data_IF_316882815337
#
_entry.id   IF_316882815337
#
_cell.length_a   1.000
_cell.length_b   1.000
_cell.length_c   1.000
_cell.angle_alpha   90.00
_cell.angle_beta   90.00
_cell.angle_gamma   90.00
#
_symmetry.space_group_name_H-M   'P 1'
#
loop_
_entity.id
_entity.type
_entity.pdbx_description
1 polymer ?
#
# COMPACT_ATOMS: atom_id res chain seq x y z
N UNK A 1 -12.37 27.03 -26.51
CA UNK A 1 -10.78 26.97 -25.99
C UNK A 1 -10.22 26.03 -27.23
N UNK A 2 -9.18 26.68 -27.52
CA UNK A 2 -8.58 26.38 -28.53
C UNK A 2 -7.00 26.03 -28.93
N UNK A 3 -6.49 25.95 -27.44
CA UNK A 3 -5.32 26.01 -26.89
C UNK A 3 -4.68 24.45 -26.93
N UNK A 4 -4.26 23.98 -28.45
CA UNK A 4 -3.31 22.65 -28.69
C UNK A 4 -2.82 22.28 -27.69
N UNK A 5 -1.99 22.93 -26.68
CA UNK A 5 -1.10 22.45 -25.50
C UNK A 5 -2.07 21.40 -24.50
N UNK A 6 -3.50 22.37 -24.40
CA UNK A 6 -4.38 21.30 -23.55
C UNK A 6 -5.27 20.64 -23.72
N UNK A 7 -4.74 20.54 -25.09
CA UNK A 7 -5.65 19.34 -26.14
C UNK A 7 -4.80 17.74 -25.83
N UNK A 8 -3.64 18.38 -26.13
CA UNK A 8 -1.99 17.25 -26.20
C UNK A 8 -1.71 16.63 -24.52
N UNK A 9 -2.44 17.67 -23.88
CA UNK A 9 -2.63 17.18 -22.38
C UNK A 9 -3.79 16.47 -21.54
N UNK A 10 -4.83 16.66 -22.47
CA UNK A 10 -6.15 16.11 -22.12
C UNK A 10 -6.16 14.43 -23.24
N UNK A 11 -5.25 14.27 -23.79
CA UNK A 11 -4.86 13.24 -25.00
C UNK A 11 -4.11 12.75 -24.10
N UNK A 12 -2.88 13.18 -23.32
CA UNK A 12 -1.89 12.46 -22.25
C UNK A 12 -2.95 11.76 -21.26
N UNK A 13 -3.68 12.67 -20.73
CA UNK A 13 -4.36 12.28 -19.66
C UNK A 13 -5.66 11.01 -19.56
N UNK A 14 -6.30 11.04 -20.85
CA UNK A 14 -6.69 9.99 -21.13
C UNK A 14 -6.12 9.00 -21.64
N UNK A 15 -5.03 9.12 -21.82
CA UNK A 15 -4.00 7.70 -22.07
C UNK A 15 -3.53 7.02 -21.58
N UNK A 16 -3.31 7.66 -20.08
CA UNK A 16 -2.85 7.73 -18.38
C UNK A 16 -4.13 6.79 -18.05
N UNK A 17 -5.61 6.79 -18.85
CA UNK A 17 -6.76 6.48 -18.03
C UNK A 17 -7.30 5.09 -18.32
N UNK A 18 -6.06 4.78 -19.36
CA UNK A 18 -6.36 3.31 -19.37
C UNK A 18 -5.93 2.52 -18.42
N UNK A 19 -6.66 1.38 -18.24
CA UNK A 19 -6.49 0.81 -16.68
C UNK A 19 -5.17 -0.16 -16.92
N UNK A 20 -4.08 -1.14 -15.60
CA UNK A 20 -3.28 -1.10 -15.60
C UNK A 20 -2.59 -2.59 -16.98
N UNK A 21 -3.24 -2.63 -18.25
CA UNK A 21 -3.34 -3.49 -18.79
C UNK A 21 -3.55 -3.02 -20.06
N UNK A 22 -3.23 -1.96 -20.90
CA UNK A 22 -2.90 -1.62 -22.46
C UNK A 22 -1.45 -1.77 -22.29
N UNK A 23 -1.17 -2.23 -23.28
CA UNK A 23 0.34 -2.98 -23.78
C UNK A 23 0.85 -1.41 -24.67
N UNK A 24 1.79 -1.22 -23.81
CA UNK A 24 2.49 -0.56 -24.29
C UNK A 24 2.68 0.03 -26.28
N UNK A 25 3.41 -1.39 -26.77
CA UNK A 25 3.39 -1.62 -28.59
C UNK A 25 2.00 -1.25 -28.62
N UNK A 26 0.85 -0.96 -28.58
CA UNK A 26 0.19 -0.83 -28.89
C UNK A 26 -0.37 0.61 -29.18
N UNK A 27 0.50 1.38 -28.99
CA UNK A 27 0.77 2.94 -29.26
C UNK A 27 1.94 3.24 -30.34
N UNK A 28 1.61 3.51 -31.80
CA UNK A 28 2.55 3.85 -32.60
C UNK A 28 3.71 4.94 -32.36
N UNK A 29 3.21 5.90 -31.14
CA UNK A 29 3.81 6.72 -31.04
C UNK A 29 5.03 5.79 -29.66
N UNK A 30 4.51 4.94 -29.44
CA UNK A 30 5.75 4.35 -28.38
C UNK A 30 7.05 3.64 -29.37
N UNK A 31 6.61 2.90 -30.61
CA UNK A 31 7.47 2.70 -31.60
C UNK A 31 8.79 3.56 -32.00
N UNK A 32 7.75 4.77 -32.19
CA UNK A 32 9.04 6.27 -32.57
C UNK A 32 9.95 6.94 -31.36
N UNK A 33 9.62 6.42 -30.28
CA UNK A 33 10.18 6.60 -28.74
C UNK A 33 11.48 6.10 -28.79
N UNK A 34 11.33 4.26 -29.13
CA UNK A 34 12.14 3.23 -29.35
C UNK A 34 13.45 3.97 -30.28
N UNK A 35 13.18 4.73 -31.87
CA UNK A 35 13.53 4.90 -32.36
C UNK A 35 14.34 5.97 -32.06
N UNK A 36 14.04 6.79 -31.32
CA UNK A 36 14.97 8.48 -31.03
C UNK A 36 15.08 8.47 -30.08
N UNK A 37 15.42 7.38 -29.00
CA UNK A 37 15.92 7.65 -27.53
C UNK A 37 17.32 6.80 -27.75
N UNK A 38 17.95 7.68 -27.17
CA UNK A 38 20.15 7.15 -27.74
C UNK A 38 20.29 5.89 -26.85
N UNK A 39 19.60 5.68 -25.60
CA UNK A 39 20.19 4.31 -25.35
C UNK A 39 18.83 3.18 -25.34
N UNK A 40 17.66 3.11 -26.22
CA UNK A 40 17.09 1.98 -26.53
C UNK A 40 17.27 2.13 -28.24
N UNK A 41 18.26 3.01 -28.94
CA UNK A 41 18.74 2.55 -30.57
C UNK A 41 19.99 2.25 -30.36
N UNK A 42 20.47 2.39 -29.31
CA UNK A 42 21.64 1.35 -28.77
C UNK A 42 21.34 -0.29 -28.87
N UNK A 43 20.37 -0.38 -27.98
CA UNK A 43 19.85 -1.91 -27.67
C UNK A 43 19.68 -2.31 -28.85
N UNK A 44 18.59 -1.24 -29.94
CA UNK A 44 18.19 -2.04 -31.19
C UNK A 44 19.18 -2.40 -31.83
N UNK A 45 20.65 -2.37 -31.88
CA UNK A 45 21.72 -2.72 -33.09
C UNK A 45 21.36 -4.47 -32.52
N UNK A 46 20.96 -5.19 -31.45
CA UNK A 46 21.13 -6.56 -31.48
C UNK A 46 20.13 -6.61 -32.45
N UNK A 47 20.43 -8.10 -33.63
CA UNK A 47 19.25 -8.23 -34.07
C UNK A 47 18.25 -9.02 -33.79
N UNK A 48 18.30 -9.69 -32.74
CA UNK A 48 17.35 -10.54 -31.49
C UNK A 48 16.53 -9.41 -31.02
N UNK A 49 17.07 -8.37 -30.26
CA UNK A 49 16.32 -7.51 -29.57
C UNK A 49 15.13 -6.82 -30.41
N UNK A 50 15.80 -6.38 -31.74
CA UNK A 50 15.12 -5.76 -32.80
C UNK A 50 13.75 -6.30 -33.91
N UNK A 51 13.79 -7.96 -33.37
CA UNK A 51 13.14 -8.64 -34.27
C UNK A 51 12.10 -8.93 -33.08
N UNK A 52 12.32 -9.09 -31.76
CA UNK A 52 11.72 -8.95 -30.99
C UNK A 52 10.46 -7.93 -30.17
N UNK A 53 11.62 -6.97 -30.99
CA UNK A 53 10.58 -5.32 -30.49
C UNK A 53 9.68 -5.31 -32.14
N UNK A 54 9.72 -6.11 -32.92
CA UNK A 54 9.20 -5.82 -34.07
C UNK A 54 8.28 -7.12 -33.98
N UNK A 55 8.08 -8.02 -33.27
CA UNK A 55 7.17 -8.97 -32.86
C UNK A 55 6.16 -8.44 -31.99
N UNK A 56 6.24 -7.44 -31.29
CA UNK A 56 5.69 -7.22 -30.27
C UNK A 56 4.68 -5.76 -30.90
N UNK A 57 5.67 -4.86 -31.86
CA UNK A 57 4.80 -4.01 -32.90
C UNK A 57 3.65 -4.43 -33.60
N UNK A 58 4.20 -6.24 -34.14
CA UNK A 58 2.73 -6.53 -34.76
C UNK A 58 1.25 -6.94 -33.94
N UNK A 59 2.39 -7.68 -32.49
CA UNK A 59 1.27 -8.79 -31.73
C UNK A 59 1.30 -8.08 -30.64
N UNK A 60 0.91 -6.76 -30.18
CA UNK A 60 1.13 -5.86 -28.93
C UNK A 60 0.47 -6.86 -27.87
N UNK A 61 -0.23 -7.78 -27.63
CA UNK A 61 -1.05 -8.38 -26.77
C UNK A 61 -0.19 -9.77 -26.67
N UNK A 62 0.61 -10.13 -27.30
CA UNK A 62 1.89 -11.50 -26.92
C UNK A 62 2.54 -10.95 -25.41
N UNK A 63 1.76 -11.85 -24.43
CA UNK A 63 2.17 -11.96 -22.57
C UNK A 63 4.08 -12.74 -22.85
N UNK A 64 4.27 -13.40 -23.56
CA UNK A 64 5.33 -14.29 -23.26
C UNK A 64 6.73 -13.58 -23.85
N UNK A 65 6.39 -12.38 -24.80
CA UNK A 65 7.38 -11.43 -25.19
C UNK A 65 7.52 -10.19 -23.92
N UNK A 66 6.95 -9.84 -23.00
CA UNK A 66 6.97 -9.41 -22.01
C UNK A 66 8.10 -9.62 -20.81
N UNK A 67 7.98 -11.24 -20.75
CA UNK A 67 9.04 -11.56 -19.95
C UNK A 67 10.28 -11.79 -20.61
N UNK A 68 10.66 -11.65 -21.47
CA UNK A 68 11.69 -11.47 -22.15
C UNK A 68 12.83 -9.97 -21.51
N UNK A 69 13.71 -10.29 -21.09
CA UNK A 69 14.51 -9.81 -20.28
C UNK A 69 15.03 -8.64 -21.44
N UNK A 70 15.84 -8.65 -22.66
CA UNK A 70 15.67 -7.82 -23.14
C UNK A 70 14.72 -6.69 -23.74
N UNK A 71 13.28 -7.26 -24.17
CA UNK A 71 12.38 -6.52 -24.44
C UNK A 71 11.90 -5.86 -23.09
N UNK A 72 11.90 -6.05 -21.83
CA UNK A 72 11.90 -5.24 -20.52
C UNK A 72 12.73 -4.43 -20.33
N UNK A 73 14.30 -4.28 -20.58
CA UNK A 73 15.01 -3.64 -21.06
C UNK A 73 14.93 -2.12 -21.86
N UNK A 74 14.18 -2.73 -23.19
CA UNK A 74 14.27 -0.86 -23.96
C UNK A 74 13.02 -1.00 -23.68
N UNK A 75 11.62 -1.28 -22.70
CA UNK A 75 10.76 -0.80 -21.95
C UNK A 75 11.07 -0.11 -21.21
N UNK A 76 12.18 -0.39 -19.94
CA UNK A 76 12.43 0.55 -18.67
C UNK A 76 13.40 1.49 -19.37
N UNK A 77 14.01 1.95 -20.02
CA UNK A 77 14.47 2.70 -20.58
C UNK A 77 13.96 3.67 -21.32
N UNK A 78 12.39 3.65 -21.90
CA UNK A 78 11.62 4.61 -22.54
C UNK A 78 11.16 4.88 -21.15
N UNK A 79 10.51 3.96 -20.70
CA UNK A 79 9.55 4.79 -19.49
C UNK A 79 9.91 5.44 -18.45
N UNK A 80 11.92 5.33 -18.41
CA UNK A 80 12.24 5.53 -17.06
C UNK A 80 12.05 4.59 -15.82
N UNK A 81 11.94 3.44 -15.95
CA UNK A 81 11.80 2.54 -14.73
C UNK A 81 12.95 1.70 -14.91
N UNK A 82 13.41 2.14 -13.53
CA UNK A 82 14.66 1.00 -12.94
C UNK A 82 13.87 -0.18 -12.55
N UNK A 83 14.31 -1.20 -13.32
CA UNK A 83 13.88 -3.04 -13.15
C UNK A 83 14.82 -3.31 -11.97
N UNK A 84 13.85 -3.84 -10.86
CA UNK A 84 15.28 -4.58 -9.30
C UNK A 84 15.12 -5.57 -9.88
N UNK A 85 16.68 -5.88 -10.25
CA UNK A 85 17.19 -7.32 -10.72
C UNK A 85 17.96 -7.31 -11.73
N UNK A 86 18.50 -6.21 -12.66
CA UNK A 86 19.50 -6.67 -13.89
C UNK A 86 20.65 -6.27 -13.03
N UNK A 87 21.41 -7.14 -13.44
CA UNK A 87 23.47 -6.31 -12.96
C UNK A 87 23.55 -6.05 -14.13
N UNK A 88 22.95 -4.40 -14.06
CA UNK A 88 23.91 -3.70 -15.71
C UNK A 88 25.20 -2.78 -14.97
N UNK A 89 26.33 -3.24 -14.34
CA UNK A 89 27.48 -2.96 -14.72
C UNK A 89 27.90 -3.49 -15.94
N UNK A 90 27.11 -2.67 -17.04
CA UNK A 90 28.17 -3.06 -18.57
C UNK A 90 27.21 -1.91 -19.53
N UNK A 91 27.47 -0.74 -19.56
CA UNK A 91 27.82 -0.07 -20.70
C UNK A 91 28.68 0.98 -20.65
N UNK A 92 30.15 1.17 -20.00
CA UNK A 92 30.43 2.27 -19.44
C UNK A 92 31.29 2.88 -21.29
N UNK A 93 31.31 3.83 -21.91
CA UNK A 93 32.48 4.30 -22.63
C UNK A 93 33.63 4.47 -22.34
N UNK A 94 34.56 3.84 -22.93
CA UNK A 94 36.09 4.02 -23.31
C UNK A 94 36.24 4.35 -24.49
N UNK A 95 36.95 5.72 -24.68
CA UNK A 95 37.51 5.92 -25.39
C UNK A 95 38.67 5.63 -24.98
N UNK A 96 39.34 4.54 -26.49
CA UNK A 96 40.81 4.63 -25.93
C UNK A 96 41.69 5.08 -27.56
N UNK A 97 43.14 6.01 -27.56
CA UNK A 97 43.81 5.00 -27.55
C UNK A 97 45.15 5.08 -27.04
N UNK A 98 46.15 4.39 -26.00
CA UNK A 98 47.07 3.29 -27.02
C UNK A 98 47.82 2.46 -25.78
N UNK A 99 47.57 0.98 -26.11
CA UNK A 99 48.90 0.27 -26.21
C UNK A 99 49.20 -0.04 -24.55
N UNK A 100 49.41 -1.64 -24.72
CA UNK A 100 50.44 -2.25 -23.82
C UNK A 100 49.72 -3.29 -22.43
N UNK A 101 49.39 -4.15 -22.97
CA UNK A 101 49.63 -6.07 -22.95
C UNK A 101 49.19 -6.08 -21.42
N UNK A 102 48.55 -7.32 -20.94
CA UNK A 102 48.05 -8.32 -20.05
C UNK A 102 49.43 -8.89 -19.22
N UNK A 103 49.31 -8.93 -18.21
CA UNK A 103 48.46 -10.30 -17.44
C UNK A 103 48.11 -10.21 -16.15
N UNK A 104 47.27 -11.41 -16.20
CA UNK A 104 46.23 -12.31 -14.64
C UNK A 104 47.36 -12.71 -13.67
N UNK A 105 46.93 -12.29 -12.26
CA UNK A 105 46.65 -13.45 -11.52
C UNK A 105 46.32 -12.57 -10.12
N UNK A 106 45.36 -13.55 -9.73
CA UNK A 106 44.82 -13.42 -8.44
C UNK A 106 45.67 -14.42 -7.45
N UNK A 107 45.67 -14.31 -5.91
CA UNK A 107 44.80 -13.42 -4.97
C UNK A 107 45.88 -12.91 -3.84
N UNK A 108 44.94 -11.88 -2.72
CA UNK A 108 44.99 -11.76 -1.49
C UNK A 108 46.16 -11.01 -1.38
N UNK A 109 46.29 -10.06 -0.80
CA UNK A 109 46.58 -9.38 0.53
C UNK A 109 46.07 -7.86 0.90
N UNK A 110 45.85 -7.46 1.78
CA UNK A 110 45.77 -6.36 3.15
C UNK A 110 45.83 -4.94 1.33
N UNK A 111 45.49 -3.95 1.23
CA UNK A 111 45.54 -2.82 1.29
C UNK A 111 44.22 -1.55 1.21
N UNK A 112 43.96 -1.06 2.24
CA UNK A 112 43.42 0.28 2.59
C UNK A 112 43.32 1.30 1.12
N UNK A 113 41.77 1.11 0.78
CA UNK A 113 41.42 2.76 -0.10
C UNK A 113 40.17 3.31 0.30
N UNK A 114 40.24 4.40 1.00
CA UNK A 114 39.26 4.95 0.91
C UNK A 114 39.34 5.51 -0.54
N UNK A 115 38.03 6.16 -0.69
CA UNK A 115 37.77 7.05 -1.97
C UNK A 115 36.22 6.95 -2.18
N UNK A 116 35.66 7.69 -1.76
CA UNK A 116 34.38 8.55 -2.40
C UNK A 116 33.75 9.66 -1.87
N UNK A 117 34.93 10.45 -0.74
CA UNK A 117 34.68 11.08 0.26
C UNK A 117 35.34 12.60 0.28
N UNK A 118 36.79 12.35 -0.53
CA UNK A 118 37.41 12.75 -0.74
C UNK A 118 37.88 14.12 -1.47
N UNK A 119 36.94 14.07 -2.78
CA UNK A 119 36.57 15.57 -3.62
C UNK A 119 36.44 16.24 -2.75
N UNK A 120 35.44 17.19 -1.87
CA UNK A 120 35.10 18.27 -1.48
C UNK A 120 35.58 18.52 -0.09
N UNK A 121 37.21 17.96 0.10
CA UNK A 121 37.79 18.50 1.42
C UNK A 121 38.91 18.97 0.76
N UNK A 122 39.01 19.56 -0.81
CA UNK A 122 40.25 19.92 -0.96
C UNK A 122 40.37 21.66 -1.41
N UNK A 123 39.77 22.58 -0.61
CA UNK A 123 39.90 23.78 -0.84
C UNK A 123 38.75 24.50 0.23
N UNK A 124 39.12 23.79 1.43
CA UNK A 124 38.56 24.58 2.85
C UNK A 124 39.47 25.95 3.49
N UNK A 125 38.85 27.10 3.46
CA UNK A 125 39.53 28.14 4.26
C UNK A 125 39.77 27.42 5.77
N UNK A 126 41.16 28.39 6.27
CA UNK A 126 41.94 27.84 7.39
C UNK A 126 40.55 28.02 8.53
N UNK A 127 39.66 29.10 8.37
CA UNK A 127 38.57 29.33 9.43
C UNK A 127 37.70 28.06 8.93
N UNK A 128 37.30 27.58 7.97
CA UNK A 128 36.23 26.73 7.44
C UNK A 128 36.78 25.40 8.71
N UNK A 129 38.18 24.85 8.59
CA UNK A 129 38.65 23.73 9.20
C UNK A 129 38.50 23.68 10.41
N UNK A 130 38.72 25.07 11.08
CA UNK A 130 38.52 25.48 12.55
C UNK A 130 37.17 25.16 13.33
N UNK A 131 36.07 25.85 12.11
CA UNK A 131 34.58 25.62 12.47
C UNK A 131 34.54 24.35 12.86
N UNK A 132 34.94 23.21 11.24
CA UNK A 132 34.79 21.48 11.44
C UNK A 132 35.23 21.03 12.69
N UNK A 133 36.29 21.47 13.43
CA UNK A 133 36.95 21.33 14.44
C UNK A 133 36.40 21.50 15.37
N UNK A 134 35.46 22.74 16.12
CA UNK A 134 34.95 22.99 16.58
C UNK A 134 33.18 22.47 16.68
N UNK A 135 32.89 21.82 15.70
CA UNK A 135 31.61 20.97 15.66
C UNK A 135 31.65 20.04 15.99
N UNK A 136 33.46 19.03 15.53
CA UNK A 136 32.93 18.05 16.10
C UNK A 136 32.99 17.28 18.05
N UNK A 137 34.02 18.67 18.00
CA UNK A 137 33.91 19.16 19.81
C UNK A 137 32.40 18.64 20.26
N UNK A 138 31.41 19.64 19.58
CA UNK A 138 30.48 19.77 19.51
C UNK A 138 29.48 18.30 19.62
N UNK A 139 29.90 17.34 18.74
CA UNK A 139 28.95 16.43 18.53
C UNK A 139 29.87 15.71 19.16
N UNK A 140 30.61 15.55 20.30
CA UNK A 140 31.48 14.42 21.09
C UNK A 140 30.68 15.14 22.64
N UNK A 141 30.76 16.34 22.69
CA UNK A 141 30.02 16.87 24.07
C UNK A 141 28.09 16.41 23.80
N UNK A 142 28.11 16.37 22.60
CA UNK A 142 26.13 15.77 22.39
C UNK A 142 26.04 14.37 22.85
N UNK A 143 26.98 13.62 22.35
CA UNK A 143 27.29 12.10 22.61
C UNK A 143 26.92 11.93 24.11
N UNK A 144 27.84 12.67 24.76
CA UNK A 144 28.09 12.70 26.21
C UNK A 144 26.85 13.36 26.96
N UNK A 145 26.12 13.44 26.60
CA UNK A 145 24.67 14.13 26.69
C UNK A 145 25.15 15.75 27.84
N UNK A 146 26.21 16.13 27.38
CA UNK A 146 26.63 17.81 28.12
C UNK A 146 26.04 18.83 27.02
N UNK A 147 25.14 18.85 26.98
CA UNK A 147 24.26 19.70 25.94
C UNK A 147 24.60 21.25 26.10
N UNK A 148 25.28 21.64 27.33
CA UNK A 148 25.80 22.82 27.46
C UNK A 148 27.50 23.63 26.93
N UNK A 149 28.18 22.86 26.77
CA UNK A 149 29.23 22.38 26.29
C UNK A 149 28.86 22.06 24.51
N UNK A 150 27.79 21.49 24.44
CA UNK A 150 27.84 21.10 22.62
C UNK A 150 27.35 22.23 22.19
N UNK A 151 26.51 23.18 22.53
CA UNK A 151 25.76 24.86 22.51
C UNK A 151 26.92 25.66 22.24
N UNK A 152 27.86 25.67 23.50
CA UNK A 152 28.85 26.53 23.29
C UNK A 152 30.11 25.94 21.85
N UNK A 153 30.54 24.89 21.46
CA UNK A 153 31.20 24.88 20.37
C UNK A 153 30.32 24.85 19.31
N UNK A 154 28.92 24.94 18.71
CA UNK A 154 28.50 24.87 18.04
C UNK A 154 28.44 26.31 17.82
N UNK A 155 27.87 27.22 18.97
CA UNK A 155 27.86 29.13 18.30
C UNK A 155 29.49 28.99 18.24
N UNK A 156 30.06 28.54 18.48
CA UNK A 156 31.90 29.02 18.27
C UNK A 156 32.36 28.37 16.40
N UNK A 157 31.31 27.47 16.40
CA UNK A 157 31.67 27.16 14.76
C UNK A 157 30.55 27.84 14.14
N UNK A 158 29.64 28.44 14.06
CA UNK A 158 28.67 29.72 13.39
C UNK A 158 29.08 30.76 13.63
N UNK A 159 30.27 30.97 14.35
CA UNK A 159 31.01 32.62 14.82
C UNK A 159 32.15 32.12 13.44
N UNK A 160 32.55 31.14 13.51
CA UNK A 160 33.75 30.93 12.42
C UNK A 160 33.26 30.39 11.00
N UNK A 161 32.29 30.06 11.29
CA UNK A 161 32.05 29.94 9.76
C UNK A 161 30.26 29.63 9.56
N UNK A 162 29.24 31.10 9.14
CA UNK A 162 27.27 31.12 9.30
C UNK A 162 26.50 30.37 7.63
N UNK A 163 27.66 29.78 7.20
CA UNK A 163 27.24 29.18 5.61
C UNK A 163 26.85 27.53 5.83
N UNK A 164 27.28 26.84 6.81
CA UNK A 164 27.24 25.80 7.33
C UNK A 164 25.59 24.94 7.90
N UNK A 165 25.19 24.92 7.35
CA UNK A 165 23.51 24.04 7.95
C UNK A 165 23.68 23.30 9.02
N UNK A 166 24.57 22.72 8.91
CA UNK A 166 24.71 21.60 9.65
C UNK A 166 25.09 21.93 11.27
N UNK A 167 25.40 23.16 11.38
CA UNK A 167 25.71 23.68 13.09
C UNK A 167 24.33 24.08 13.64
N UNK A 168 23.55 24.44 12.60
CA UNK A 168 21.92 24.95 13.17
C UNK A 168 21.06 23.56 13.31
N UNK A 169 21.63 22.43 12.51
CA UNK A 169 21.06 21.31 12.38
C UNK A 169 21.30 20.71 13.63
N UNK A 170 22.85 20.70 14.18
CA UNK A 170 22.93 19.70 15.52
C UNK A 170 22.74 21.13 16.66
N UNK A 171 22.35 21.93 16.81
CA UNK A 171 21.84 22.98 17.90
C UNK A 171 20.26 22.89 17.94
N UNK A 172 19.74 22.53 16.91
CA UNK A 172 18.19 22.09 16.89
C UNK A 172 18.39 20.72 17.97
N UNK A 173 19.09 19.65 17.31
CA UNK A 173 19.06 18.63 17.71
C UNK A 173 19.44 18.87 19.55
N UNK A 174 19.99 19.56 19.91
CA UNK A 174 20.28 19.95 21.51
C UNK A 174 18.90 20.59 21.82
N UNK A 175 18.48 21.04 21.52
CA UNK A 175 16.99 21.91 22.20
C UNK A 175 15.97 20.90 22.11
N UNK A 176 15.97 19.66 20.85
CA UNK A 176 14.81 19.21 20.48
C UNK A 176 15.07 17.60 21.89
N UNK A 177 16.53 17.51 22.86
CA UNK A 177 16.96 16.77 23.32
C UNK A 177 16.52 16.92 25.06
N UNK A 178 16.56 18.75 24.90
CA UNK A 178 16.03 19.25 26.46
C UNK A 178 14.84 19.79 26.32
N UNK A 179 14.15 19.15 25.17
CA UNK A 179 12.74 19.89 25.36
C UNK A 179 12.05 21.08 24.89
N UNK A 180 12.96 21.93 24.93
CA UNK A 180 12.90 23.33 24.38
C UNK A 180 12.33 23.77 22.98
N UNK A 181 11.02 23.21 23.02
CA UNK A 181 10.87 23.35 21.36
C UNK A 181 10.60 24.54 20.41
N UNK A 182 10.48 25.85 21.22
CA UNK A 182 10.70 26.95 20.58
C UNK A 182 12.43 27.22 20.28
N UNK A 183 12.95 27.05 20.55
CA UNK A 183 14.33 27.30 20.81
C UNK A 183 14.88 26.08 19.31
N UNK A 184 14.62 25.18 19.32
CA UNK A 184 14.45 23.85 18.40
C UNK A 184 13.98 24.21 17.01
N UNK A 185 12.88 24.82 16.84
CA UNK A 185 12.24 25.16 15.59
C UNK A 185 13.19 26.97 15.05
N UNK A 186 13.20 27.58 15.84
CA UNK A 186 13.92 28.84 15.21
C UNK A 186 15.27 28.40 15.18
N UNK A 187 16.13 27.65 15.27
CA UNK A 187 16.91 26.66 14.95
C UNK A 187 16.94 26.12 13.53
N UNK A 188 16.11 25.32 13.36
CA UNK A 188 15.30 24.56 12.40
C UNK A 188 15.38 25.64 10.99
N UNK A 189 14.51 26.73 11.46
CA UNK A 189 14.11 27.99 10.00
C UNK A 189 15.37 28.22 10.31
N UNK A 190 16.48 28.90 10.80
CA UNK A 190 17.70 29.08 10.53
C UNK A 190 18.44 28.19 9.66
N UNK A 191 18.12 26.81 9.98
CA UNK A 191 19.05 25.45 9.23
C UNK A 191 18.10 25.82 7.50
N UNK A 192 17.13 26.02 7.53
CA UNK A 192 16.39 25.91 6.15
C UNK A 192 16.87 27.50 5.37
N UNK A 193 16.89 28.12 6.34
CA UNK A 193 17.27 29.62 5.56
C UNK A 193 18.74 29.68 5.26
N UNK A 194 19.97 28.99 5.97
CA UNK A 194 21.00 29.37 5.35
C UNK A 194 21.15 27.95 4.24
N UNK A 195 20.15 27.01 4.72
CA UNK A 195 20.46 26.03 3.29
C UNK A 195 20.24 26.34 1.69
N UNK A 196 19.09 27.32 1.83
CA UNK A 196 18.68 27.70 0.94
C UNK A 196 19.45 28.58 0.52
N UNK A 197 20.09 29.93 1.07
CA UNK A 197 20.78 30.80 0.89
C UNK A 197 22.45 30.23 0.37
N UNK A 198 22.78 29.11 0.80
CA UNK A 198 23.93 28.24 -0.08
C UNK A 198 23.92 27.41 -0.36
N UNK A 199 22.57 26.81 -1.01
CA UNK A 199 22.65 25.68 -1.95
C UNK A 199 23.01 24.31 -1.54
N UNK A 200 22.76 24.23 0.03
CA UNK A 200 23.00 23.00 0.61
C UNK A 200 22.57 21.83 0.06
N UNK A 201 23.04 20.90 0.70
CA UNK A 201 22.44 19.56 0.18
C UNK A 201 20.95 19.51 1.27
N UNK A 202 20.16 18.86 0.01
CA UNK A 202 18.41 18.74 0.48
C UNK A 202 18.57 17.82 1.81
N UNK A 203 19.08 17.04 1.64
CA UNK A 203 19.03 16.40 2.86
C UNK A 203 18.48 16.83 4.31
N UNK A 204 20.25 17.92 4.07
CA UNK A 204 20.22 18.73 5.68
C UNK A 204 18.44 19.56 5.66
N UNK A 205 18.25 19.85 4.78
CA UNK A 205 17.09 20.85 5.43
C UNK A 205 15.57 19.87 5.35
N UNK A 206 15.77 19.30 4.67
CA UNK A 206 14.67 17.83 5.10
C UNK A 206 14.86 17.56 6.64
N UNK A 207 16.06 16.78 6.62
CA UNK A 207 16.24 16.77 8.46
C UNK A 207 15.82 17.76 9.40
N UNK A 208 15.92 19.08 8.53
CA UNK A 208 15.57 20.45 9.64
C UNK A 208 14.01 20.22 9.78
N UNK A 209 13.44 20.40 8.83
CA UNK A 209 11.90 19.90 8.81
C UNK A 209 11.31 18.82 9.34
N UNK A 210 12.03 17.51 9.25
CA UNK A 210 11.56 16.45 9.64
C UNK A 210 11.77 16.84 11.37
N UNK A 211 12.79 17.38 11.80
CA UNK A 211 13.01 17.73 13.18
C UNK A 211 11.84 18.53 13.96
N UNK A 212 11.39 19.40 12.95
CA UNK A 212 10.08 20.27 13.33
C UNK A 212 8.90 19.81 13.57
N UNK A 213 8.39 18.83 12.38
CA UNK A 213 7.20 17.87 12.65
C UNK A 213 8.17 17.28 13.81
N UNK A 214 8.60 16.62 14.07
CA UNK A 214 9.06 15.77 15.20
C UNK A 214 8.42 16.88 16.59
N UNK A 215 8.82 17.65 16.52
CA UNK A 215 8.57 18.56 18.00
C UNK A 215 6.80 18.36 18.17
N UNK A 216 6.56 19.23 16.38
CA UNK A 216 4.67 18.94 16.89
C UNK A 216 4.27 17.46 17.02
N UNK A 217 5.14 16.71 16.71
CA UNK A 217 4.60 15.66 17.01
C UNK A 217 4.45 14.97 19.01
N UNK A 218 5.72 15.46 19.52
CA UNK A 218 5.62 15.55 20.99
C UNK A 218 4.41 16.33 21.30
N UNK A 219 4.43 17.39 20.70
CA UNK A 219 3.07 18.55 21.29
C UNK A 219 1.37 17.92 21.16
N UNK A 220 1.56 16.77 20.40
CA UNK A 220 0.85 16.14 19.89
C UNK A 220 -0.96 17.76 18.69
N UNK A 221 0.58 18.01 17.99
CA UNK A 221 -0.29 19.09 17.34
C UNK A 221 -0.43 18.74 15.39
N UNK A 222 -1.06 17.60 15.48
CA UNK A 222 -0.98 16.50 14.05
C UNK A 222 -0.91 17.34 12.95
N UNK A 223 -1.73 17.79 12.96
CA UNK A 223 -2.01 18.47 11.68
C UNK A 223 -0.69 19.54 11.21
N UNK A 224 -0.03 20.38 12.34
CA UNK A 224 0.83 21.06 11.81
C UNK A 224 2.43 20.34 11.69
N UNK A 225 2.47 18.89 12.39
CA UNK A 225 3.50 17.62 12.34
C UNK A 225 3.07 17.36 10.54
N UNK A 226 1.86 16.81 10.25
CA UNK A 226 1.58 16.41 8.96
C UNK A 226 2.35 17.23 7.71
N UNK A 227 2.02 18.75 7.63
CA UNK A 227 2.56 19.74 7.21
C UNK A 227 4.47 19.70 7.40
N UNK A 228 5.15 19.85 7.82
CA UNK A 228 6.26 19.74 8.22
C UNK A 228 7.16 18.27 7.83
N UNK A 229 6.18 17.13 8.11
CA UNK A 229 6.58 15.91 7.52
C UNK A 229 6.65 15.76 5.80
N UNK A 230 5.55 16.19 5.09
CA UNK A 230 5.19 16.85 3.50
C UNK A 230 6.41 17.72 3.20
N UNK A 231 6.60 18.57 3.74
CA UNK A 231 7.97 19.59 3.17
C UNK A 231 8.99 18.81 3.76
N UNK A 232 9.02 17.66 4.65
CA UNK A 232 10.49 17.24 4.65
C UNK A 232 10.38 16.04 3.60
N UNK A 233 9.66 15.36 3.15
CA UNK A 233 9.22 14.17 2.03
C UNK A 233 9.19 15.40 0.77
N UNK A 234 8.86 16.45 0.48
CA UNK A 234 9.05 17.32 -0.56
C UNK A 234 10.75 17.31 -1.48
N UNK A 235 11.62 17.73 -0.04
CA UNK A 235 13.06 18.19 -0.46
C UNK A 235 13.46 16.62 -0.02
N UNK A 236 13.21 15.85 0.47
CA UNK A 236 13.47 14.75 0.34
C UNK A 236 13.09 13.25 0.81
N UNK A 237 12.83 12.13 -0.33
CA UNK A 237 12.17 11.07 0.59
C UNK A 237 12.75 9.85 1.87
N UNK A 238 12.27 10.21 3.03
CA UNK A 238 12.97 9.43 3.87
C UNK A 238 11.67 8.07 4.37
N UNK A 239 12.28 6.92 4.28
CA UNK A 239 11.47 5.87 4.87
C UNK A 239 10.55 5.67 6.29
N UNK A 240 11.43 6.73 6.80
CA UNK A 240 10.94 6.98 8.59
C UNK A 240 9.73 7.68 8.78
N UNK A 241 10.53 8.96 7.90
CA UNK A 241 9.44 9.72 7.67
C UNK A 241 7.70 9.61 7.22
N UNK A 242 8.09 8.50 6.27
CA UNK A 242 6.77 8.70 5.70
C UNK A 242 6.17 7.36 6.54
N UNK A 243 6.54 6.95 7.08
CA UNK A 243 5.79 5.85 8.16
C UNK A 243 5.44 6.66 9.39
N UNK A 244 5.57 6.97 9.89
CA UNK A 244 5.44 8.40 10.84
C UNK A 244 4.21 9.39 10.17
N UNK A 245 4.50 10.11 9.15
CA UNK A 245 3.23 10.43 8.34
C UNK A 245 2.02 9.53 7.85
N UNK A 246 1.89 8.62 8.10
CA UNK A 246 1.15 7.11 7.64
C UNK A 246 0.29 7.05 9.03
N UNK A 247 1.15 7.14 10.40
CA UNK A 247 0.42 6.94 11.35
C UNK A 247 -0.40 8.69 11.94
N UNK A 248 0.16 9.38 11.65
CA UNK A 248 -0.11 10.70 11.63
C UNK A 248 -1.68 10.78 10.88
N UNK A 249 -1.63 10.37 10.00
CA UNK A 249 -3.10 10.35 9.15
C UNK A 249 -3.67 10.08 9.14
N UNK A 250 -3.52 8.23 10.10
CA UNK A 250 -4.30 7.25 10.06
C UNK A 250 -5.22 8.06 12.04
N UNK A 251 -4.13 8.62 12.52
CA UNK A 251 -4.36 9.17 13.55
C UNK A 251 -5.96 10.20 13.88
N UNK A 252 -5.20 11.39 12.60
CA UNK A 252 -6.31 12.51 12.69
C UNK A 252 -8.10 11.59 11.57
N UNK A 253 -7.42 10.62 11.17
CA UNK A 253 -8.82 9.81 10.40
C UNK A 253 -9.60 9.32 12.00
N UNK A 254 -8.97 8.48 12.56
CA UNK A 254 -9.37 8.26 13.70
C UNK A 254 -10.23 9.40 14.96
N UNK A 255 -9.63 10.20 14.82
CA UNK A 255 -10.28 11.85 15.72
C UNK A 255 -11.51 12.04 14.97
N UNK A 256 -11.21 12.65 13.59
CA UNK A 256 -12.44 13.01 12.44
C UNK A 256 -13.59 11.85 12.90
N UNK A 257 -13.08 10.35 12.02
CA UNK A 257 -14.41 9.48 12.66
C UNK A 257 -15.30 9.58 13.73
N UNK A 258 -14.27 10.10 14.80
CA UNK A 258 -14.75 10.04 16.51
C UNK A 258 -15.83 11.19 16.42
N UNK A 259 -15.20 12.37 16.41
CA UNK A 259 -15.49 13.40 16.30
C UNK A 259 -16.79 14.05 15.51
N UNK A 260 -17.24 12.92 14.27
CA UNK A 260 -18.14 12.58 13.52
C UNK A 260 -19.27 11.79 14.09
N UNK A 261 -19.57 10.96 15.07
CA UNK A 261 -20.22 10.65 15.77
C UNK A 261 -21.09 10.83 16.00
N UNK A 262 -22.78 10.71 15.74
CA UNK A 262 -23.35 11.18 16.03
C UNK A 262 -24.98 10.57 16.61
N UNK A 263 -25.17 9.59 17.84
CA UNK A 263 -26.07 8.61 17.37
C UNK A 263 -27.51 9.06 17.17
N UNK A 264 -27.87 10.46 17.38
CA UNK A 264 -29.02 11.40 16.95
C UNK A 264 -29.40 11.09 15.70
N UNK A 265 -28.27 12.31 15.24
CA UNK A 265 -28.10 11.92 13.63
C UNK A 265 -28.41 10.93 12.93
N UNK A 266 -27.85 9.57 13.29
CA UNK A 266 -27.84 8.66 13.20
C UNK A 266 -29.18 7.72 12.86
N UNK A 267 -30.28 8.10 13.64
CA UNK A 267 -31.48 7.43 13.48
C UNK A 267 -32.37 7.81 12.98
N UNK A 268 -32.13 9.51 12.62
CA UNK A 268 -32.95 10.37 11.69
C UNK A 268 -32.31 10.15 10.45
N UNK A 269 -31.31 10.00 9.98
CA UNK A 269 -30.07 9.38 8.27
C UNK A 269 -31.26 8.00 8.30
N UNK A 270 -31.42 6.81 9.39
CA UNK A 270 -31.46 5.52 9.10
C UNK A 270 -33.34 5.88 8.98
N UNK A 271 -34.53 6.80 9.39
CA UNK A 271 -35.25 6.99 9.46
C UNK A 271 -35.43 7.56 7.78
N UNK A 272 -34.74 8.19 7.35
CA UNK A 272 -34.89 8.80 5.85
C UNK A 272 -34.30 7.16 4.96
N UNK A 273 -33.61 7.37 4.93
CA UNK A 273 -33.11 5.94 4.44
C UNK A 273 -33.89 4.69 4.06
N UNK A 274 -35.10 4.16 5.17
CA UNK A 274 -36.38 3.48 5.33
C UNK A 274 -37.06 4.16 4.61
N UNK A 275 -37.25 5.27 4.46
CA UNK A 275 -38.60 6.43 3.95
C UNK A 275 -38.25 6.16 2.65
N UNK A 276 -36.97 5.76 1.73
CA UNK A 276 -36.43 6.17 0.11
C UNK A 276 -36.73 4.50 -0.07
N UNK A 277 -36.41 3.77 0.99
CA UNK A 277 -36.01 2.02 0.74
C UNK A 277 -38.07 1.57 0.53
N UNK A 278 -38.86 2.28 0.94
CA UNK A 278 -39.93 1.97 0.55
C UNK A 278 -40.60 2.71 -0.29
N UNK A 279 -40.38 3.57 -0.81
CA UNK A 279 -40.81 4.13 -1.99
C UNK A 279 -39.68 3.55 -3.46
N UNK A 280 -38.73 2.43 -3.47
CA UNK A 280 -37.73 1.78 -3.78
C UNK A 280 -36.77 2.94 -4.69
N UNK A 281 -36.68 3.82 -4.05
CA UNK A 281 -35.20 4.19 -4.51
C UNK A 281 -34.10 3.87 -4.01
N UNK A 282 -33.84 2.93 -3.78
CA UNK A 282 -32.25 2.32 -3.56
C UNK A 282 -31.31 3.03 -3.47
N UNK A 283 -30.65 3.88 -4.08
CA UNK A 283 -29.63 4.46 -4.06
C UNK A 283 -29.91 5.84 -3.37
N UNK A 284 -30.79 6.45 -2.78
CA UNK A 284 -31.38 7.25 -2.27
C UNK A 284 -31.02 6.64 -0.75
N UNK A 285 -31.55 5.87 -0.80
CA UNK A 285 -31.68 4.73 0.47
C UNK A 285 -30.01 4.51 1.08
N UNK A 286 -29.56 4.13 0.33
CA UNK A 286 -27.84 3.86 0.49
C UNK A 286 -26.89 5.32 1.16
N UNK A 287 -26.93 6.44 0.30
CA UNK A 287 -26.49 7.78 0.78
C UNK A 287 -27.00 7.74 2.00
N UNK A 288 -28.31 7.54 2.44
CA UNK A 288 -28.73 8.00 4.09
C UNK A 288 -28.01 6.90 4.91
N UNK A 289 -28.22 5.33 4.99
CA UNK A 289 -27.69 4.46 5.50
C UNK A 289 -26.15 4.82 5.69
N UNK A 290 -25.81 4.97 4.39
CA UNK A 290 -24.06 4.55 4.76
C UNK A 290 -23.68 6.25 5.73
N UNK A 291 -24.53 7.39 5.33
CA UNK A 291 -24.02 8.81 6.61
C UNK A 291 -24.54 8.29 8.26
N UNK A 292 -25.51 7.65 8.09
CA UNK A 292 -26.03 6.61 9.67
C UNK A 292 -24.85 6.17 9.91
N UNK A 293 -24.36 5.24 9.15
CA UNK A 293 -23.03 4.43 9.53
C UNK A 293 -22.22 5.14 10.16
N UNK A 294 -22.15 6.08 9.13
CA UNK A 294 -20.77 7.21 9.91
C UNK A 294 -21.10 7.53 10.75
N UNK A 295 -22.26 8.01 11.38
CA UNK A 295 -22.98 9.01 12.29
C UNK A 295 -22.70 7.72 14.09
N UNK A 296 -23.11 6.64 13.27
CA UNK A 296 -23.32 5.65 14.62
C UNK A 296 -23.04 4.22 13.94
N UNK A 297 -21.42 3.69 14.04
CA UNK A 297 -20.92 2.49 13.53
C UNK A 297 -21.31 1.01 14.01
N UNK A 298 -21.61 1.28 15.14
CA UNK A 298 -22.28 0.60 16.13
C UNK A 298 -23.98 0.02 16.16
N UNK A 299 -24.53 0.46 14.85
CA UNK A 299 -25.91 -0.03 14.86
C UNK A 299 -25.81 -0.99 14.03
N UNK A 300 -26.41 -2.60 14.13
CA UNK A 300 -26.37 -3.37 13.40
C UNK A 300 -27.41 -3.58 12.38
N UNK A 301 -28.54 -2.67 12.69
CA UNK A 301 -29.71 -2.35 12.20
C UNK A 301 -29.49 -1.83 10.99
N UNK A 302 -28.63 -0.97 10.50
CA UNK A 302 -28.30 0.09 9.81
C UNK A 302 -27.55 -1.10 8.56
N UNK A 303 -26.64 -1.19 9.26
CA UNK A 303 -25.82 -2.05 8.04
C UNK A 303 -26.91 -3.37 7.30
N UNK A 304 -27.73 -3.86 8.28
CA UNK A 304 -28.62 -5.15 7.31
C UNK A 304 -29.95 -4.27 7.15
N UNK A 305 -30.36 -2.86 6.98
CA UNK A 305 -30.78 -2.19 6.04
C UNK A 305 -30.19 -1.95 4.99
N UNK A 306 -29.05 -1.64 5.18
CA UNK A 306 -28.24 -1.11 4.24
C UNK A 306 -27.88 -2.43 2.94
N UNK A 307 -27.51 -3.55 3.52
CA UNK A 307 -27.93 -4.70 2.73
C UNK A 307 -28.58 -5.34 2.32
N UNK A 308 -30.04 -4.89 2.52
CA UNK A 308 -31.07 -5.11 1.66
C UNK A 308 -30.89 -4.17 1.00
N UNK A 309 -30.69 -2.67 0.70
CA UNK A 309 -30.59 -1.86 -0.39
C UNK A 309 -29.66 -2.89 -1.67
N UNK A 310 -28.48 -3.42 -1.22
CA UNK A 310 -27.38 -3.99 -2.14
C UNK A 310 -28.21 -4.66 -2.69
N UNK A 311 -28.97 -6.23 -1.93
CA UNK A 311 -29.82 -7.28 -2.65
C UNK A 311 -30.41 -6.29 -3.52
N UNK A 312 -31.36 -5.62 -3.20
CA UNK A 312 -32.18 -5.26 -4.62
C UNK A 312 -31.34 -4.16 -5.41
N UNK A 313 -30.47 -3.64 -5.46
CA UNK A 313 -29.34 -3.31 -6.76
C UNK A 313 -28.60 -4.72 -7.03
N UNK A 314 -28.90 -5.97 -6.80
CA UNK A 314 -27.92 -7.36 -6.95
C UNK A 314 -26.68 -7.24 -6.76
N UNK A 315 -26.50 -6.02 -5.64
CA UNK A 315 -24.99 -6.23 -5.37
C UNK A 315 -24.61 -7.07 -4.10
N UNK A 316 -25.00 -8.09 -4.54
CA UNK A 316 -24.42 -9.32 -3.29
C UNK A 316 -23.59 -9.27 -2.31
N UNK A 317 -22.20 -9.18 -3.08
CA UNK A 317 -21.00 -9.11 -2.82
C UNK A 317 -21.18 -7.99 -1.63
N UNK A 318 -21.46 -6.80 -1.75
CA UNK A 318 -21.53 -5.67 -0.94
C UNK A 318 -22.76 -6.13 0.20
N UNK A 319 -23.89 -7.05 -0.49
CA UNK A 319 -24.83 -7.06 1.06
C UNK A 319 -24.16 -7.78 1.83
N UNK A 320 -23.05 -9.39 1.47
CA UNK A 320 -22.46 -10.08 2.52
C UNK A 320 -21.56 -9.16 3.37
N UNK A 321 -20.75 -8.24 2.97
CA UNK A 321 -20.08 -7.22 3.75
C UNK A 321 -20.89 -6.72 4.96
N UNK A 322 -21.79 -5.87 4.30
CA UNK A 322 -22.47 -5.21 5.24
C UNK A 322 -23.45 -6.67 6.17
N UNK A 323 -23.90 -7.52 5.77
CA UNK A 323 -24.46 -8.73 6.60
C UNK A 323 -23.59 -9.03 7.93
N UNK A 324 -22.33 -9.67 7.69
CA UNK A 324 -21.37 -10.17 8.57
C UNK A 324 -20.55 -8.69 9.06
N UNK A 325 -20.35 -7.38 8.85
CA UNK A 325 -20.44 -6.91 9.91
C UNK A 325 -21.68 -6.37 10.88
N UNK A 326 -22.96 -6.31 10.61
CA UNK A 326 -23.99 -6.69 11.32
C UNK A 326 -23.81 -7.96 12.59
N UNK A 327 -23.63 -8.87 11.90
CA UNK A 327 -23.38 -10.29 12.56
C UNK A 327 -22.07 -9.97 13.51
N UNK A 328 -21.40 -9.58 13.03
CA UNK A 328 -20.17 -8.92 14.29
C UNK A 328 -20.77 -7.70 15.29
N UNK A 329 -21.02 -7.18 14.75
CA UNK A 329 -22.00 -6.40 15.74
C UNK A 329 -22.84 -6.91 17.10
N UNK A 330 -23.89 -7.90 16.08
CA UNK A 330 -24.55 -8.31 16.88
C UNK A 330 -24.76 -9.81 16.33
N UNK A 331 -24.09 -10.74 16.96
CA UNK A 331 -24.27 -12.17 16.90
C UNK A 331 -25.55 -12.88 16.83
N UNK A 332 -26.53 -12.77 17.59
CA UNK A 332 -27.80 -12.39 17.71
C UNK A 332 -28.88 -12.50 16.68
N UNK A 333 -28.78 -11.04 15.77
CA UNK A 333 -29.17 -10.60 15.06
C UNK A 333 -29.72 -11.41 13.64
N UNK A 334 -30.78 -12.35 14.31
CA UNK A 334 -31.72 -12.90 12.98
C UNK A 334 -31.64 -12.08 11.86
N UNK A 335 -32.28 -11.21 11.89
CA UNK A 335 -32.37 -10.29 10.22
C UNK A 335 -31.27 -10.06 9.34
N UNK A 336 -29.88 -10.51 10.05
CA UNK A 336 -28.82 -10.24 8.83
C UNK A 336 -28.27 -11.70 8.62
N UNK A 337 -28.30 -12.56 9.52
CA UNK A 337 -28.57 -13.93 8.96
C UNK A 337 -29.35 -13.90 7.59
N UNK A 338 -30.75 -13.73 7.85
CA UNK A 338 -31.41 -13.96 6.85
C UNK A 338 -31.24 -13.28 5.92
N UNK A 339 -30.94 -12.05 5.77
CA UNK A 339 -30.28 -11.32 4.59
C UNK A 339 -29.15 -11.54 3.82
N UNK A 340 -28.25 -12.27 4.97
CA UNK A 340 -26.72 -13.03 4.19
C UNK A 340 -27.27 -14.51 3.42
N UNK A 341 -28.42 -15.23 3.84
CA UNK A 341 -29.09 -16.49 2.73
C UNK A 341 -29.41 -15.89 1.64
N UNK A 342 -29.98 -14.93 1.77
CA UNK A 342 -30.59 -14.33 0.63
C UNK A 342 -29.73 -13.78 -0.65
N UNK A 343 -28.66 -13.12 0.15
CA UNK A 343 -27.84 -12.32 -1.28
C UNK A 343 -27.29 -13.70 -1.38
N UNK A 344 -26.53 -14.86 -0.55
CA UNK A 344 -25.75 -15.96 -1.34
C UNK A 344 -26.69 -16.97 -2.26
N UNK A 345 -28.20 -17.06 -2.23
CA UNK A 345 -29.34 -17.17 -2.89
C UNK A 345 -29.32 -16.83 -4.26
N UNK A 346 -28.92 -15.27 -4.16
CA UNK A 346 -28.70 -14.31 -5.14
C UNK A 346 -27.42 -14.99 -6.29
N UNK A 347 -26.40 -15.02 -5.69
CA UNK A 347 -25.68 -15.43 -5.84
C UNK A 347 -25.43 -17.27 -6.14
N UNK A 348 -26.43 -17.64 -5.86
CA UNK A 348 -26.70 -19.54 -6.42
C UNK A 348 -25.49 -20.38 -5.86
N UNK A 349 -25.23 -19.68 -4.55
CA UNK A 349 -24.57 -20.09 -3.12
C UNK A 349 -25.30 -21.05 -2.73
N UNK A 350 -25.78 -21.94 -2.75
CA UNK A 350 -27.05 -22.63 -1.49
C UNK A 350 -26.64 -23.29 -0.63
N UNK A 351 -25.24 -23.43 -1.00
CA UNK A 351 -24.62 -24.12 0.83
C UNK A 351 -24.22 -23.32 1.43
N UNK A 352 -23.78 -22.31 1.36
CA UNK A 352 -23.40 -21.02 2.44
C UNK A 352 -24.55 -20.43 2.68
N UNK A 353 -25.64 -20.54 1.76
CA UNK A 353 -27.21 -20.10 2.32
C UNK A 353 -27.83 -20.78 3.35
N UNK A 354 -27.59 -22.19 3.36
CA UNK A 354 -28.19 -22.97 4.09
C UNK A 354 -27.74 -22.69 5.51
N UNK A 355 -26.48 -22.80 5.35
CA UNK A 355 -25.33 -22.15 6.82
C UNK A 355 -25.95 -21.15 6.95
N UNK A 356 -26.11 -20.37 6.63
CA UNK A 356 -26.99 -19.03 7.10
C UNK A 356 -28.03 -19.26 7.42
N UNK A 357 -28.91 -19.24 7.12
CA UNK A 357 -30.25 -19.70 7.57
C UNK A 357 -30.38 -20.97 8.85
N UNK A 358 -29.57 -22.18 8.86
CA UNK A 358 -29.23 -22.92 9.95
C UNK A 358 -29.02 -22.22 10.72
N UNK A 359 -28.14 -21.03 11.27
CA UNK A 359 -27.63 -20.34 11.93
C UNK A 359 -28.87 -19.44 12.35
N UNK A 360 -29.73 -18.85 11.81
CA UNK A 360 -31.03 -18.58 11.83
C UNK A 360 -31.61 -19.05 12.84
N UNK A 361 -32.22 -20.37 12.52
CA UNK A 361 -32.94 -21.06 12.89
C UNK A 361 -32.41 -21.83 14.56
N UNK A 362 -31.11 -22.08 14.67
CA UNK A 362 -30.36 -22.15 16.03
C UNK A 362 -30.87 -21.09 16.81
N UNK A 363 -30.76 -19.34 16.43
CA UNK A 363 -31.10 -18.63 17.28
C UNK A 363 -32.92 -18.63 17.64
N UNK A 364 -33.17 -19.06 16.46
CA UNK A 364 -35.35 -18.81 16.24
C UNK A 364 -35.16 -20.32 15.58
N UNK A 365 -35.77 -20.71 16.34
CA UNK A 365 -36.34 -22.62 15.48
C UNK A 365 -37.56 -22.27 15.05
N UNK A 366 -38.45 -21.07 15.41
CA UNK A 366 -39.83 -20.79 14.76
C UNK A 366 -39.55 -19.67 13.72
N UNK A 367 -38.52 -19.77 13.30
CA UNK A 367 -38.74 -18.56 12.30
C UNK A 367 -38.92 -18.89 10.93
N UNK A 368 -39.94 -18.46 10.09
CA UNK A 368 -40.62 -19.09 8.70
C UNK A 368 -39.40 -18.52 7.93
N UNK A 369 -38.95 -17.37 7.77
CA UNK A 369 -38.41 -17.19 6.42
C UNK A 369 -37.11 -18.02 6.87
N UNK A 370 -36.24 -18.02 7.74
CA UNK A 370 -35.21 -19.22 7.87
C UNK A 370 -35.44 -20.55 7.26
N UNK A 371 -36.72 -21.46 8.38
CA UNK A 371 -37.59 -22.85 7.35
C UNK A 371 -37.10 -22.56 5.81
N UNK A 372 -38.16 -21.65 5.94
CA UNK A 372 -38.29 -21.40 3.78
C UNK A 372 -37.20 -21.21 3.03
N UNK A 373 -36.58 -20.53 3.76
CA UNK A 373 -35.27 -20.44 2.74
C UNK A 373 -34.43 -21.18 2.79
N UNK A 374 -33.78 -21.88 4.05
CA UNK A 374 -33.42 -23.55 4.12
C UNK A 374 -33.64 -24.47 3.18
N UNK A 375 -35.39 -25.04 3.57
CA UNK A 375 -35.74 -25.44 2.59
C UNK A 375 -35.50 -25.69 0.71
N UNK A 376 -35.36 -24.03 0.76
CA UNK A 376 -35.88 -23.83 -0.91
C UNK A 376 -34.05 -24.25 -0.90
N UNK A 377 -33.21 -24.17 -0.57
CA UNK A 377 -31.58 -24.10 -0.86
C UNK A 377 -31.15 -25.81 -0.86
N UNK A 378 -31.93 -26.46 0.10
CA UNK A 378 -31.80 -28.24 0.29
C UNK A 378 -32.38 -28.71 -0.93
N UNK A 379 -33.25 -28.02 -1.48
CA UNK A 379 -34.28 -28.40 -2.80
C UNK A 379 -33.80 -28.31 -4.02
N UNK A 380 -32.73 -26.63 -4.41
CA UNK A 380 -31.93 -26.44 -5.08
C UNK A 380 -30.82 -26.86 -5.40
N UNK A 381 -30.42 -27.54 -4.23
CA UNK A 381 -28.80 -27.99 -4.11
C UNK A 381 -28.91 -29.73 -4.57
N UNK A 382 -29.85 -30.08 -3.81
CA UNK A 382 -30.39 -31.98 -4.62
C UNK A 382 -30.61 -31.62 -6.19
N UNK A 383 -31.21 -30.54 -6.37
CA UNK A 383 -31.66 -30.59 -8.15
C UNK A 383 -30.02 -30.25 -9.11
N UNK A 384 -29.44 -30.05 -8.20
CA UNK A 384 -28.14 -29.83 -9.18
C UNK A 384 -27.51 -30.52 -9.10
N UNK A 385 -26.69 -30.62 -10.61
CA UNK A 385 -25.68 -31.51 -11.12
C UNK A 385 -24.46 -31.45 -9.97
N UNK A 386 -24.24 -32.58 -9.29
CA UNK A 386 -23.00 -32.60 -8.53
C UNK A 386 -21.55 -31.82 -9.35
N UNK A 387 -21.41 -32.20 -10.13
CA UNK A 387 -20.16 -31.62 -11.12
C UNK A 387 -20.74 -30.26 -11.13
N UNK A 388 -21.46 -29.24 -11.17
CA UNK A 388 -21.57 -28.22 -11.38
C UNK A 388 -21.48 -27.36 -10.20
N UNK A 389 -21.93 -28.32 -9.17
CA UNK A 389 -21.98 -27.78 -7.67
C UNK A 389 -19.99 -27.63 -7.43
N UNK A 390 -19.84 -28.46 -7.29
CA UNK A 390 -18.18 -28.55 -7.47
C UNK A 390 -17.59 -27.58 -8.50
N UNK A 391 -17.70 -28.00 -9.29
CA UNK A 391 -17.00 -26.96 -10.39
C UNK A 391 -16.85 -24.95 -9.91
N UNK A 392 -18.24 -24.55 -9.53
CA UNK A 392 -18.57 -23.44 -8.62
C UNK A 392 -18.15 -23.46 -7.09
N UNK A 393 -17.84 -24.58 -6.47
CA UNK A 393 -16.90 -24.29 -5.81
C UNK A 393 -15.39 -23.92 -5.31
N UNK A 394 -14.51 -25.04 -6.69
CA UNK A 394 -13.43 -24.80 -6.84
C UNK A 394 -13.34 -22.95 -7.96
N UNK A 395 -14.63 -22.60 -8.17
CA UNK A 395 -13.97 -20.90 -8.83
C UNK A 395 -14.57 -19.65 -7.21
N UNK A 396 -14.86 -20.61 -5.80
CA UNK A 396 -15.09 -19.70 -4.84
C UNK A 396 -13.47 -19.14 -4.41
N UNK A 397 -13.13 -17.93 -4.26
CA UNK A 397 -11.28 -17.37 -4.04
C UNK A 397 -11.23 -17.98 -2.77
N UNK A 398 -11.70 -18.09 -1.50
CA UNK A 398 -11.82 -18.60 -0.35
C UNK A 398 -11.07 -20.23 -0.29
N UNK A 399 -12.02 -20.77 -0.49
CA UNK A 399 -11.88 -22.66 -1.48
C UNK A 399 -10.14 -22.37 -2.26
N UNK A 400 -10.16 -21.82 -3.16
CA UNK A 400 -8.94 -21.93 -3.91
C UNK A 400 -7.75 -21.38 -3.02
N UNK A 401 -8.02 -20.34 -1.65
CA UNK A 401 -6.91 -19.50 -0.93
C UNK A 401 -6.26 -20.96 -0.52
N UNK A 402 -8.01 -21.67 0.31
CA UNK A 402 -7.38 -23.09 1.29
C UNK A 402 -6.58 -24.48 0.24
N UNK A 403 -6.79 -24.79 -0.53
CA UNK A 403 -6.29 -25.58 -1.72
C UNK A 403 -5.21 -25.22 -1.71
N UNK A 404 -4.51 -23.89 -2.24
CA UNK A 404 -3.23 -23.18 -2.57
C UNK A 404 -2.59 -23.40 -1.59
N UNK A 405 -3.10 -23.39 -0.38
CA UNK A 405 -2.07 -23.43 1.40
C UNK A 405 -1.29 -24.58 1.14
N UNK A 406 0.17 -24.02 1.44
CA UNK A 406 0.95 -25.52 1.33
C UNK A 406 0.75 -26.59 2.90
N UNK A 407 0.30 -26.10 4.35
CA UNK A 407 -0.20 -26.77 5.13
C UNK A 407 -1.22 -27.39 5.17
N UNK A 408 -2.45 -27.12 4.01
CA UNK A 408 -3.78 -27.60 3.90
C UNK A 408 -2.98 -28.64 2.96
N UNK A 409 -2.27 -28.30 2.28
CA UNK A 409 -2.48 -29.63 0.38
C UNK A 409 -1.57 -30.73 1.82
N UNK A 410 -0.95 -30.74 2.57
CA UNK A 410 0.02 -31.78 3.21
C UNK A 410 -1.39 -32.20 3.82
N UNK A 411 -2.12 -31.61 4.89
CA UNK A 411 -3.38 -32.23 5.63
C UNK A 411 -4.15 -33.08 4.47
N UNK A 412 -4.23 -32.53 3.32
CA UNK A 412 -5.01 -33.06 2.50
C UNK A 412 -4.56 -34.38 2.20
N UNK A 413 -3.44 -34.47 1.57
CA UNK A 413 -2.66 -35.70 1.42
C UNK A 413 -3.07 -36.67 2.21
N UNK A 414 -2.47 -36.24 3.50
CA UNK A 414 -2.42 -37.10 4.58
C UNK A 414 -3.80 -38.10 5.06
N UNK A 415 -4.73 -36.84 4.50
CA UNK A 415 -6.44 -37.33 5.06
C UNK A 415 -6.52 -38.64 3.66
N UNK A 416 -5.88 -38.79 2.35
CA UNK A 416 -6.38 -39.77 1.82
C UNK A 416 -5.16 -40.92 2.52
N UNK A 417 -4.34 -40.47 3.25
CA UNK A 417 -3.41 -42.14 3.10
C UNK A 417 -3.81 -42.44 4.33
N UNK A 418 -3.91 -41.58 5.46
CA UNK A 418 -4.21 -42.04 7.07
C UNK A 418 -5.71 -41.16 7.71
N UNK A 419 -6.33 -41.73 7.68
CA UNK A 419 -7.95 -40.80 7.84
C UNK A 419 -8.01 -40.54 9.43
N UNK A 420 -7.29 -41.61 10.09
CA UNK A 420 -6.95 -41.27 11.50
C UNK A 420 -6.15 -40.15 12.32
N UNK A 421 -5.42 -39.58 11.98
CA UNK A 421 -4.55 -38.58 11.85
C UNK A 421 -5.61 -37.09 11.61
N UNK A 422 -6.99 -37.14 11.08
CA UNK A 422 -7.66 -36.10 11.15
C UNK A 422 -8.52 -35.30 12.32
N UNK A 423 -8.24 -36.52 13.44
CA UNK A 423 -8.62 -36.11 14.83
C UNK A 423 -7.60 -35.14 15.07
N UNK A 424 -6.44 -35.04 15.08
CA UNK A 424 -5.25 -34.70 15.44
C UNK A 424 -5.45 -32.92 14.53
N UNK A 425 -5.61 -32.36 13.58
CA UNK A 425 -5.68 -31.76 12.78
C UNK A 425 -7.07 -31.19 13.15
N UNK A 426 -8.45 -31.44 13.98
CA UNK A 426 -9.56 -30.88 13.90
C UNK A 426 -9.45 -30.16 15.31
N UNK A 427 -8.73 -30.52 16.06
CA UNK A 427 -8.17 -29.93 17.41
C UNK A 427 -7.30 -28.37 16.70
N UNK A 428 -6.82 -28.24 16.05
CA UNK A 428 -6.69 -26.58 15.40
C UNK A 428 -8.14 -25.89 14.86
N UNK A 429 -8.55 -25.12 15.84
CA UNK A 429 -9.68 -24.17 15.30
C UNK A 429 -9.68 -23.42 13.76
N UNK A 430 -8.47 -23.29 13.45
CA UNK A 430 -8.15 -22.70 11.99
C UNK A 430 -8.28 -23.25 10.96
N UNK A 431 -7.41 -24.61 11.29
CA UNK A 431 -7.44 -25.90 10.34
C UNK A 431 -9.35 -26.46 10.29
N UNK A 432 -9.66 -26.91 11.19
CA UNK A 432 -10.78 -27.16 11.40
C UNK A 432 -11.83 -26.32 10.36
N UNK A 433 -11.62 -25.29 10.43
CA UNK A 433 -12.70 -24.02 9.73
C UNK A 433 -12.59 -24.56 8.32
N UNK A 434 -11.35 -24.37 7.75
CA UNK A 434 -11.00 -24.71 6.67
C UNK A 434 -10.97 -25.94 5.78
N UNK A 435 -11.34 -27.21 6.89
CA UNK A 435 -11.66 -28.68 6.84
C UNK A 435 -13.07 -28.43 6.43
N UNK A 436 -13.56 -28.01 7.25
CA UNK A 436 -15.34 -27.72 7.40
C UNK A 436 -16.08 -27.32 6.37
N UNK A 437 -15.23 -26.01 5.65
CA UNK A 437 -15.35 -25.21 4.31
C UNK A 437 -15.57 -25.62 3.29
N UNK A 438 -14.60 -26.88 3.50
CA UNK A 438 -14.48 -27.98 1.86
C UNK A 438 -15.13 -28.81 1.65
N UNK A 439 -15.70 -29.21 3.26
CA UNK A 439 -17.02 -30.37 3.12
C UNK A 439 -18.27 -28.93 3.03
N UNK A 440 -18.31 -28.43 3.62
CA UNK A 440 -19.64 -27.48 3.35
C UNK A 440 -19.86 -27.27 1.54
N UNK A 441 -18.64 -27.04 0.88
CA UNK A 441 -18.94 -26.98 -0.91
C UNK A 441 -18.98 -28.12 -1.37
N UNK A 442 -18.42 -29.48 -1.21
CA UNK A 442 -18.61 -30.65 -1.37
C UNK A 442 -17.63 -31.76 -1.91
N UNK A 443 -16.49 -30.30 -1.48
CA UNK A 443 -14.88 -31.18 -2.01
C UNK A 443 -14.35 -31.74 -1.08
N UNK A 444 -14.71 -32.42 -0.22
CA UNK A 444 -14.20 -33.69 0.55
C UNK A 444 -15.31 -34.17 1.03
N UNK A 445 -15.59 -35.58 0.81
CA UNK A 445 -16.47 -36.05 1.85
C UNK A 445 -16.26 -37.12 2.82
N UNK A 446 -16.08 -37.03 4.33
CA UNK A 446 -15.34 -37.08 5.42
C UNK A 446 -16.68 -38.64 5.40
N UNK A 447 -15.85 -39.86 4.75
CA UNK A 447 -16.42 -41.05 5.36
C UNK A 447 -16.09 -41.78 6.42
#
# INVERSE_FOLDING_TARGET
PQNQQLLDGLKRVKSTQAGPLSSPFSDPQFLIQIMTHPIARELMKDPETAELIRQLGANPDNELLYQNPKVMKVIGVILDFDLPGGNNNEISMKSDPTAFSQPTSTPSTTQTVNSATDNKKKNLTSTQKQAEEEKEKGNEAYKKKDFTTALHHYDKAIELDTSNVTYYTNKAAVYFEQKEWDNCIKQCEKAIEIGRENKADYKLIAKAYARMGNVHLQRKDYQVSLKYFNHSLSEHRNPDILKKKQEIEKLLKDEEAKAYINPHIANEEKKKGNDYFQKGDFPTALKHYSEAIKRNPTDPKVYSNRAACYSKLMEFTLALKDCDEAIKLDPTFIKAYLRKGSALIGMKDFGQAMSAFAKALEIDPNCQKAINGYRSCTMKEKSSNPEEVRQRAMNDPEVQNILSDPSMQIILEQMQNEPQALREHFKNPAIAHKIQRLIDVGIIDIR
#
